data_IF_588863718278
#
_entry.id   IF_588863718278
#
_cell.length_a   1.000
_cell.length_b   1.000
_cell.length_c   1.000
_cell.angle_alpha   90.00
_cell.angle_beta   90.00
_cell.angle_gamma   90.00
#
_symmetry.space_group_name_H-M   'P 1'
#
loop_
_entity.id
_entity.type
_entity.pdbx_description
1 polymer ?
#
# COMPACT_ATOMS: atom_id res chain seq x y z
N UNK A 1 9.59 -1.54 -18.12
CA UNK A 1 9.75 -1.96 -17.60
C UNK A 1 10.10 -1.78 -16.14
N UNK A 2 9.58 -1.93 -15.53
CA UNK A 2 10.23 -1.79 -13.51
C UNK A 2 11.51 -3.10 -13.86
N UNK A 3 12.62 -2.86 -12.78
CA UNK A 3 13.64 -3.21 -13.01
C UNK A 3 13.33 -4.87 -12.54
N UNK A 4 13.37 -5.80 -13.13
CA UNK A 4 13.04 -7.51 -12.70
C UNK A 4 14.02 -7.65 -11.95
N UNK A 5 15.15 -7.49 -12.07
CA UNK A 5 16.43 -8.00 -11.72
C UNK A 5 16.36 -7.71 -9.47
N UNK A 6 15.02 -6.75 -9.20
CA UNK A 6 15.27 -6.74 -8.04
C UNK A 6 13.97 -7.98 -7.26
N UNK A 7 13.44 -8.71 -8.27
CA UNK A 7 12.61 -9.57 -7.39
C UNK A 7 12.87 -11.05 -8.24
N UNK A 8 13.24 -11.08 -9.55
CA UNK A 8 14.31 -12.12 -9.82
C UNK A 8 15.75 -11.83 -10.19
N UNK A 9 16.70 -12.21 -8.91
CA UNK A 9 18.06 -11.56 -9.22
C UNK A 9 18.77 -13.07 -9.64
N UNK A 10 18.52 -13.49 -10.68
CA UNK A 10 19.44 -14.40 -11.51
C UNK A 10 18.19 -14.60 -12.91
N UNK A 11 19.29 -14.82 -13.98
CA UNK A 11 18.89 -15.01 -15.09
C UNK A 11 17.76 -16.50 -15.30
N UNK A 12 18.49 -17.35 -14.21
CA UNK A 12 17.71 -18.38 -14.24
C UNK A 12 15.99 -18.49 -13.90
N UNK A 13 16.12 -17.67 -12.71
CA UNK A 13 14.95 -17.03 -12.15
C UNK A 13 14.08 -16.48 -13.40
N UNK A 14 14.97 -15.41 -14.15
CA UNK A 14 14.31 -14.70 -14.94
C UNK A 14 13.69 -15.39 -16.21
N UNK A 15 14.09 -16.62 -16.84
CA UNK A 15 13.66 -17.21 -18.20
C UNK A 15 12.64 -18.21 -17.54
N UNK A 16 12.86 -18.94 -16.46
CA UNK A 16 11.64 -19.87 -15.16
C UNK A 16 10.64 -18.81 -15.39
N UNK A 17 10.58 -17.52 -15.21
CA UNK A 17 9.19 -16.53 -14.67
C UNK A 17 8.78 -16.61 -16.24
N UNK A 18 9.42 -16.57 -17.25
CA UNK A 18 9.10 -15.71 -18.95
C UNK A 18 8.63 -17.11 -19.20
N UNK A 19 8.96 -18.03 -19.13
CA UNK A 19 8.61 -19.47 -19.59
C UNK A 19 6.78 -19.40 -19.29
N UNK A 20 6.83 -19.40 -17.83
CA UNK A 20 6.04 -19.86 -17.03
C UNK A 20 4.76 -18.64 -17.35
N UNK A 21 4.93 -17.40 -17.78
CA UNK A 21 3.64 -16.71 -18.13
C UNK A 21 3.44 -17.53 -19.34
N UNK A 22 3.92 -17.53 -20.46
CA UNK A 22 3.16 -18.01 -21.58
C UNK A 22 2.16 -19.47 -21.31
N UNK A 23 2.44 -20.01 -20.29
CA UNK A 23 1.78 -21.71 -19.96
C UNK A 23 0.12 -21.06 -19.67
N UNK A 24 -0.95 -21.59 -20.21
CA UNK A 24 -2.26 -21.46 -20.08
C UNK A 24 -3.02 -22.23 -19.54
N UNK A 25 -2.58 -23.51 -19.79
CA UNK A 25 -3.59 -24.57 -18.79
C UNK A 25 -2.47 -25.13 -17.71
N UNK A 26 -3.57 -25.93 -16.71
CA UNK A 26 -3.63 -26.21 -16.10
C UNK A 26 -2.13 -27.03 -15.94
N UNK A 27 -2.21 -28.34 -16.96
CA UNK A 27 -1.13 -29.11 -17.17
C UNK A 27 0.53 -28.81 -17.16
N UNK A 28 0.12 -28.11 -18.05
CA UNK A 28 1.55 -27.09 -18.57
C UNK A 28 2.06 -26.66 -17.66
N UNK A 29 1.08 -25.91 -16.22
CA UNK A 29 1.88 -25.15 -15.54
C UNK A 29 2.25 -26.47 -14.17
N UNK A 30 1.49 -27.77 -14.51
CA UNK A 30 1.79 -28.85 -13.57
C UNK A 30 3.32 -29.68 -13.73
N UNK A 31 3.75 -29.30 -14.95
CA UNK A 31 4.51 -30.24 -15.55
C UNK A 31 6.02 -28.88 -15.78
N UNK A 32 5.94 -27.67 -15.64
CA UNK A 32 6.89 -26.47 -15.36
C UNK A 32 7.02 -26.96 -13.88
N UNK A 33 6.15 -26.76 -12.80
CA UNK A 33 6.16 -27.00 -11.55
C UNK A 33 7.21 -28.62 -11.11
N UNK A 34 7.18 -29.46 -11.87
CA UNK A 34 7.74 -31.09 -11.95
C UNK A 34 8.86 -30.58 -12.09
N UNK A 35 9.21 -29.97 -13.44
CA UNK A 35 10.85 -29.68 -13.88
C UNK A 35 11.43 -28.19 -13.25
N UNK A 36 10.91 -27.65 -12.53
CA UNK A 36 11.78 -27.00 -11.46
C UNK A 36 11.75 -27.67 -10.34
N UNK A 37 11.11 -28.72 -9.63
CA UNK A 37 11.63 -29.28 -8.63
C UNK A 37 12.57 -29.91 -8.96
N UNK A 38 12.30 -31.07 -10.52
CA UNK A 38 13.61 -31.68 -10.62
C UNK A 38 14.97 -31.06 -10.62
N UNK A 39 14.88 -29.79 -11.60
CA UNK A 39 16.28 -28.90 -11.49
C UNK A 39 16.77 -28.52 -10.15
N UNK A 40 15.70 -28.17 -9.26
CA UNK A 40 16.32 -28.01 -7.75
C UNK A 40 16.95 -29.34 -7.37
N UNK A 41 15.99 -30.41 -7.28
CA UNK A 41 17.08 -32.05 -6.87
C UNK A 41 17.91 -32.00 -7.37
N UNK A 42 18.22 -31.80 -8.78
CA UNK A 42 19.91 -32.22 -9.36
C UNK A 42 21.30 -31.40 -9.13
N UNK A 43 20.71 -30.05 -8.62
CA UNK A 43 21.86 -29.24 -8.25
C UNK A 43 22.43 -29.48 -6.76
N UNK A 44 23.86 -29.74 -6.89
CA UNK A 44 24.79 -29.89 -6.04
C UNK A 44 24.42 -29.11 -4.89
N UNK A 45 24.83 -29.01 -3.56
CA UNK A 45 24.43 -28.17 -2.41
C UNK A 45 25.26 -27.02 -2.44
N UNK A 46 25.98 -26.33 -3.03
CA UNK A 46 26.41 -25.14 -2.72
C UNK A 46 25.46 -24.08 -3.83
N UNK A 47 24.96 -24.86 -4.87
CA UNK A 47 24.03 -23.78 -6.41
C UNK A 47 22.68 -23.99 -5.65
N UNK A 48 22.13 -25.28 -4.72
CA UNK A 48 20.86 -25.19 -4.59
C UNK A 48 20.28 -23.80 -3.14
N UNK A 49 21.97 -23.77 -2.36
CA UNK A 49 21.53 -22.96 -1.14
C UNK A 49 22.02 -21.73 -1.84
N UNK A 50 22.27 -20.95 -3.00
CA UNK A 50 22.23 -20.09 -3.66
C UNK A 50 20.97 -19.58 -4.08
N UNK A 51 20.55 -20.42 -4.85
CA UNK A 51 18.99 -20.72 -5.31
C UNK A 51 17.72 -20.11 -4.94
N UNK A 52 18.33 -20.92 -3.18
CA UNK A 52 16.92 -20.79 -2.38
C UNK A 52 17.04 -19.34 -1.97
N UNK A 53 18.24 -18.94 -1.53
CA UNK A 53 19.15 -17.32 -1.11
C UNK A 53 18.31 -16.68 -2.23
N UNK A 54 18.44 -16.91 -3.38
CA UNK A 54 18.19 -15.74 -4.08
C UNK A 54 16.32 -15.79 -4.30
N UNK A 55 15.75 -16.90 -4.29
CA UNK A 55 14.59 -17.07 -4.02
C UNK A 55 13.65 -16.46 -3.40
N UNK A 56 14.40 -16.29 -1.88
CA UNK A 56 13.70 -15.37 -0.69
C UNK A 56 14.01 -13.86 -1.01
N UNK A 57 15.11 -13.70 -1.31
CA UNK A 57 15.35 -12.37 -1.55
C UNK A 57 14.47 -11.49 -2.46
N UNK A 58 14.33 -12.38 -4.02
CA UNK A 58 13.21 -11.33 -4.38
C UNK A 58 11.71 -11.86 -3.91
N UNK A 59 11.41 -12.92 -3.48
CA UNK A 59 10.22 -13.02 -2.93
C UNK A 59 9.84 -11.78 -2.05
N UNK A 60 11.07 -11.17 -0.62
CA UNK A 60 10.89 -10.40 -0.29
C UNK A 60 11.10 -8.85 -0.99
N UNK A 61 11.25 -9.09 -1.62
CA UNK A 61 11.22 -7.89 -2.39
C UNK A 61 9.81 -7.65 -3.42
N UNK A 62 9.09 -8.78 -3.40
CA UNK A 62 8.00 -8.77 -4.04
C UNK A 62 6.54 -8.42 -2.86
N UNK A 63 6.99 -8.99 -1.87
CA UNK A 63 5.93 -8.52 -0.32
C UNK A 63 6.30 -6.83 -0.51
N UNK A 64 6.99 -6.95 -0.18
CA UNK A 64 7.22 -5.49 -0.02
C UNK A 64 6.94 -4.36 -1.24
N UNK A 65 6.94 -4.75 -2.35
CA UNK A 65 6.47 -3.99 -3.63
C UNK A 65 4.57 -4.16 -3.59
N UNK A 66 4.09 -4.76 -2.92
CA UNK A 66 2.76 -5.36 -2.96
C UNK A 66 1.95 -4.49 -1.43
N UNK A 67 3.16 -4.61 -0.53
CA UNK A 67 2.64 -4.00 0.33
C UNK A 67 2.54 -2.30 0.15
N UNK A 68 4.01 -1.51 -0.16
CA UNK A 68 3.78 -0.13 -0.77
C UNK A 68 2.28 -0.35 -1.45
N UNK A 69 2.41 -0.87 -2.90
CA UNK A 69 0.85 -0.77 -3.98
C UNK A 69 -0.04 -0.79 -2.82
N UNK A 70 -0.85 -1.97 -2.05
CA UNK A 70 -2.19 -1.45 -1.29
C UNK A 70 -1.97 -0.18 -0.62
N UNK A 71 -0.58 -0.03 -0.08
CA UNK A 71 -0.61 1.25 0.51
C UNK A 71 -1.11 2.44 -0.03
N UNK A 72 -0.31 2.67 -1.26
CA UNK A 72 -0.91 3.73 -2.68
C UNK A 72 -2.56 3.91 -2.63
N UNK A 73 -2.47 2.62 -3.23
CA UNK A 73 -4.50 2.48 -3.41
C UNK A 73 -5.15 2.35 -2.60
N UNK A 74 -5.08 2.29 -0.97
CA UNK A 74 -5.36 2.47 0.42
C UNK A 74 -5.77 4.49 0.11
N UNK A 75 -4.46 4.99 0.24
CA UNK A 75 -4.21 6.57 0.43
C UNK A 75 -5.03 7.24 -0.64
N UNK A 76 -4.94 6.62 -2.29
CA UNK A 76 -5.51 6.79 -3.21
C UNK A 76 -7.22 7.27 -3.00
N UNK A 77 -7.67 5.70 -2.58
CA UNK A 77 -8.89 6.09 -1.91
C UNK A 77 -9.30 6.92 -0.82
N UNK A 78 -8.77 6.76 0.33
CA UNK A 78 -9.24 8.19 0.94
C UNK A 78 -8.97 9.07 0.29
N UNK A 79 -8.35 9.85 -0.52
CA UNK A 79 -8.21 11.27 -1.35
C UNK A 79 -9.78 10.91 -1.76
N UNK A 80 -9.85 10.36 -2.85
CA UNK A 80 -11.53 10.05 -3.55
C UNK A 80 -12.45 10.02 -2.68
N UNK A 81 -12.32 9.20 -1.20
CA UNK A 81 -13.98 9.25 -0.62
C UNK A 81 -13.81 10.82 0.29
N UNK A 82 -12.97 11.40 0.20
CA UNK A 82 -12.80 13.15 0.41
C UNK A 82 -13.38 13.69 -0.26
N UNK A 83 -13.49 13.46 -1.59
CA UNK A 83 -14.00 14.27 -2.61
C UNK A 83 -14.25 15.65 -2.44
N UNK A 84 -14.70 16.12 -2.26
CA UNK A 84 -15.14 18.07 -2.17
C UNK A 84 -15.46 18.41 -0.65
N UNK A 85 -15.52 17.55 0.42
CA UNK A 85 -14.88 17.54 1.91
C UNK A 85 -14.15 18.95 2.15
N UNK A 86 -12.78 18.67 1.50
CA UNK A 86 -11.75 19.58 1.96
C UNK A 86 -12.63 21.43 1.55
N UNK A 87 -13.06 21.46 0.95
CA UNK A 87 -13.64 22.59 0.27
C UNK A 87 -15.04 23.29 1.05
N UNK A 88 -15.81 21.75 2.01
CA UNK A 88 -16.49 22.54 2.95
C UNK A 88 -16.21 22.53 4.54
N UNK A 89 -15.09 22.02 5.40
CA UNK A 89 -14.57 22.35 6.23
C UNK A 89 -13.56 22.89 6.04
N UNK A 90 -13.23 23.31 7.13
CA UNK A 90 -11.80 23.68 7.79
C UNK A 90 -10.91 22.83 8.21
N UNK A 91 -10.18 21.90 7.31
CA UNK A 91 -9.21 21.15 8.02
C UNK A 91 -8.05 22.11 8.98
N UNK A 92 -7.76 23.39 8.59
CA UNK A 92 -7.15 24.29 9.57
C UNK A 92 -7.36 23.49 10.96
N UNK A 93 -8.69 23.95 11.23
CA UNK A 93 -9.36 23.63 12.05
C UNK A 93 -9.18 22.16 12.83
N UNK A 94 -9.68 21.36 12.35
CA UNK A 94 -9.54 19.77 12.79
C UNK A 94 -8.39 19.32 13.18
N UNK A 95 -7.20 19.75 12.20
CA UNK A 95 -5.68 19.86 12.68
C UNK A 95 -4.73 20.29 13.78
N UNK A 96 -5.61 21.45 14.41
CA UNK A 96 -5.60 22.37 15.37
C UNK A 96 -6.45 21.49 16.61
N UNK A 97 -7.93 21.57 16.65
CA UNK A 97 -8.54 21.21 17.86
C UNK A 97 -8.63 19.57 17.98
N UNK A 98 -8.08 18.61 17.21
CA UNK A 98 -8.60 17.19 17.76
C UNK A 98 -7.25 16.66 17.33
N UNK A 99 -5.91 17.25 16.65
CA UNK A 99 -4.51 16.55 16.99
C UNK A 99 -3.77 17.37 17.32
N UNK A 100 -3.91 18.73 17.78
CA UNK A 100 -2.75 19.98 18.30
C UNK A 100 -1.88 19.93 17.29
N UNK A 101 -1.97 19.81 15.65
CA UNK A 101 -0.33 19.98 14.86
C UNK A 101 -1.49 21.27 13.99
N UNK A 102 -0.63 21.45 12.94
CA UNK A 102 -0.31 22.21 11.99
C UNK A 102 -1.31 21.36 10.78
N UNK A 103 -1.93 22.70 10.01
CA UNK A 103 -2.88 22.09 8.48
C UNK A 103 -2.09 21.25 7.67
N UNK A 104 -0.82 21.49 7.19
CA UNK A 104 0.11 20.87 6.60
C UNK A 104 0.37 19.57 7.32
N UNK A 105 0.28 19.57 8.43
CA UNK A 105 0.70 18.11 9.11
C UNK A 105 -0.53 16.73 8.94
N UNK A 106 -1.73 18.00 8.83
CA UNK A 106 -3.33 16.81 8.09
C UNK A 106 -2.88 16.50 6.92
N UNK A 107 -2.78 17.38 6.30
CA UNK A 107 -2.78 17.70 4.01
C UNK A 107 -1.67 16.28 3.85
N UNK A 108 -0.22 16.06 5.02
CA UNK A 108 0.57 15.19 4.26
C UNK A 108 -0.08 13.85 4.39
N UNK A 109 -0.66 13.65 5.54
CA UNK A 109 -1.64 12.12 6.27
C UNK A 109 -2.25 12.18 5.24
N UNK A 110 -3.43 13.36 4.52
CA UNK A 110 -4.73 12.89 3.62
C UNK A 110 -4.26 12.78 2.10
N UNK A 111 -2.63 13.23 1.93
CA UNK A 111 -1.98 13.17 0.50
C UNK A 111 -0.88 12.55 0.20
N UNK A 112 -0.70 11.08 1.39
CA UNK A 112 0.32 10.47 1.50
C UNK A 112 1.93 10.76 0.95
N UNK A 113 2.10 12.11 1.50
CA UNK A 113 3.41 12.72 1.08
C UNK A 113 4.29 12.41 1.85
N UNK A 114 5.74 12.58 1.06
CA UNK A 114 6.49 12.12 1.83
C UNK A 114 7.13 12.82 2.98
N UNK A 115 7.64 12.30 3.90
CA UNK A 115 8.36 13.66 5.03
C UNK A 115 9.56 12.72 5.64
N UNK A 116 10.72 13.57 5.38
CA UNK A 116 11.53 12.61 6.11
C UNK A 116 12.05 11.24 5.57
N UNK A 117 11.97 11.15 4.14
CA UNK A 117 11.90 9.96 3.27
C UNK A 117 10.85 8.75 3.65
N UNK A 118 9.79 9.03 4.43
CA UNK A 118 8.71 8.51 4.26
C UNK A 118 7.49 8.55 3.94
N UNK A 119 6.61 8.17 3.63
CA UNK A 119 4.99 8.40 3.11
C UNK A 119 4.62 8.60 4.76
N UNK A 120 3.86 10.09 4.90
CA UNK A 120 3.26 10.61 6.41
C UNK A 120 2.03 9.61 6.01
N UNK A 121 1.60 8.94 6.93
CA UNK A 121 0.39 8.24 7.27
C UNK A 121 -0.17 8.40 8.64
N UNK A 122 -1.47 8.35 8.67
CA UNK A 122 -2.52 8.07 9.55
C UNK A 122 -1.99 6.96 10.51
N UNK A 123 -1.65 6.43 11.62
CA UNK A 123 -1.50 5.54 12.49
C UNK A 123 -3.37 5.10 12.85
N UNK A 124 -3.52 4.15 13.07
CA UNK A 124 -5.39 3.44 13.59
C UNK A 124 -5.52 4.55 14.12
N UNK A 125 -4.89 5.20 15.60
CA UNK A 125 -5.58 5.97 16.30
C UNK A 125 -5.40 6.77 16.07
N UNK A 126 -4.86 7.77 15.31
CA UNK A 126 -4.67 9.20 14.36
C UNK A 126 -5.93 8.94 13.51
N UNK A 127 -6.60 7.37 12.17
CA UNK A 127 -7.47 8.20 11.61
C UNK A 127 -8.44 7.78 12.31
N UNK A 128 -8.76 7.05 13.47
CA UNK A 128 -10.06 6.84 14.57
C UNK A 128 -10.17 8.58 14.94
N UNK A 129 -9.35 8.84 15.42
CA UNK A 129 -9.26 10.65 15.50
C UNK A 129 -9.88 11.09 14.79
N UNK A 130 -9.75 11.50 13.07
CA UNK A 130 -9.60 11.89 12.06
C UNK A 130 -11.32 11.29 11.74
N UNK A 131 -11.61 10.22 11.94
CA UNK A 131 -13.43 9.57 11.67
C UNK A 131 -14.15 10.81 12.87
N UNK A 132 -13.51 10.77 13.46
CA UNK A 132 -14.70 11.38 14.65
C UNK A 132 -14.48 12.39 14.94
N UNK A 133 -13.15 13.13 14.37
CA UNK A 133 -13.40 14.79 14.02
C UNK A 133 -14.56 15.12 13.06
N UNK A 134 -14.53 14.42 12.40
CA UNK A 134 -15.88 14.47 11.03
C UNK A 134 -17.44 14.50 11.22
N UNK A 135 -17.20 13.31 12.66
CA UNK A 135 -18.82 13.26 12.93
C UNK A 135 -18.96 14.08 14.23
N UNK A 136 -17.89 14.82 14.88
CA UNK A 136 -18.15 16.15 15.71
C UNK A 136 -18.78 17.08 14.72
N UNK A 137 -18.14 17.43 13.50
CA UNK A 137 -18.64 18.20 13.00
C UNK A 137 -19.42 18.57 12.66
N UNK A 138 -19.88 16.95 11.98
CA UNK A 138 -21.53 17.14 11.15
C UNK A 138 -22.43 17.05 12.10
N UNK A 139 -22.19 16.91 13.31
CA UNK A 139 -23.25 17.38 14.39
C UNK A 139 -23.14 18.65 15.06
N UNK A 140 -22.25 19.58 14.72
CA UNK A 140 -22.28 20.96 15.14
C UNK A 140 -22.39 21.68 14.10
N UNK A 141 -22.43 21.46 12.50
CA UNK A 141 -23.71 21.69 11.85
C UNK A 141 -24.93 21.55 12.08
N UNK A 142 -25.28 20.35 11.93
CA UNK A 142 -26.62 19.90 12.62
C UNK A 142 -26.93 20.74 13.83
N UNK A 143 -26.77 20.84 14.60
CA UNK A 143 -27.02 21.45 15.99
C UNK A 143 -27.50 23.34 15.81
N UNK A 144 -26.53 23.52 15.45
CA UNK A 144 -26.38 25.30 14.43
C UNK A 144 -27.04 25.32 13.55
N UNK A 145 -27.43 24.50 12.62
CA UNK A 145 -28.81 24.52 12.17
C UNK A 145 -30.14 24.72 12.75
N UNK A 146 -30.28 23.87 13.85
CA UNK A 146 -31.40 23.68 14.50
C UNK A 146 -31.49 24.65 15.21
N UNK A 147 -30.55 25.62 15.55
CA UNK A 147 -30.90 26.59 16.83
C UNK A 147 -31.08 27.82 15.92
N UNK A 148 -30.85 28.19 14.79
CA UNK A 148 -30.89 29.11 13.98
C UNK A 148 -32.81 29.42 13.42
N UNK A 149 -33.40 28.03 13.60
CA UNK A 149 -34.67 28.20 12.97
C UNK A 149 -35.10 28.76 14.02
N UNK A 150 -35.57 30.24 13.35
CA UNK A 150 -36.66 31.51 13.96
C UNK A 150 -38.18 30.53 14.10
N UNK A 151 -38.92 30.70 15.09
CA UNK A 151 -40.55 30.76 15.34
C UNK A 151 -41.19 31.87 14.58
#
# INVERSE_FOLDING_TARGET
MDNMDKYLPNADMQAAFEKFKELKTSEEKLAFKKEMQEKLSSMNEADRKKYIADSKEGLKATVEACEDFITRAEETILKDKLGELPDIISFSYIAKKYFGKSRNWLYQRINGYTVNGKPAKFTQNEFQTFLNALEDISNKIKRTSASLKFN
#
